data_IF_910382020127
#
_entry.id   IF_910382020127
#
_cell.length_a   1.000
_cell.length_b   1.000
_cell.length_c   1.000
_cell.angle_alpha   90.00
_cell.angle_beta   90.00
_cell.angle_gamma   90.00
#
_symmetry.space_group_name_H-M   'P 1'
#
loop_
_entity.id
_entity.type
_entity.pdbx_description
1 polymer ?
#
# COMPACT_ATOMS: atom_id res chain seq x y z
N UNK A 1 -0.74 -0.84 14.06
CA UNK A 1 -0.85 0.54 13.69
C UNK A 1 -0.08 1.13 12.63
N UNK A 2 -0.19 1.88 11.32
CA UNK A 2 1.27 1.86 10.25
C UNK A 2 1.99 3.01 11.10
N UNK A 3 3.38 2.64 11.08
CA UNK A 3 4.38 3.51 11.15
C UNK A 3 5.10 4.06 10.79
N UNK A 4 5.73 5.14 10.75
CA UNK A 4 5.82 6.42 10.25
C UNK A 4 7.01 6.17 9.53
N UNK A 5 7.72 6.41 8.14
CA UNK A 5 9.00 6.37 7.84
C UNK A 5 9.66 7.24 8.41
N UNK A 6 9.79 8.07 9.21
CA UNK A 6 10.76 9.03 9.74
C UNK A 6 11.41 8.07 11.39
N UNK A 7 10.51 7.32 11.64
CA UNK A 7 11.02 6.59 13.21
C UNK A 7 10.95 5.41 12.75
N UNK A 8 11.21 4.48 11.51
CA UNK A 8 11.48 3.08 12.03
C UNK A 8 12.83 2.85 12.82
N UNK A 9 13.82 3.93 12.67
CA UNK A 9 14.66 3.62 14.17
C UNK A 9 13.92 3.38 15.52
N UNK A 10 13.10 3.93 15.97
CA UNK A 10 12.28 4.10 17.11
C UNK A 10 11.83 2.61 17.41
N UNK A 11 10.80 2.12 16.03
CA UNK A 11 10.45 0.59 16.23
C UNK A 11 11.62 -0.51 16.60
N UNK A 12 12.96 -0.26 15.94
CA UNK A 12 14.13 -0.95 16.02
C UNK A 12 14.81 -0.80 17.31
N UNK A 13 14.63 0.30 18.04
CA UNK A 13 15.26 1.04 19.28
C UNK A 13 14.28 -0.40 20.57
N UNK A 14 12.96 -0.03 20.11
CA UNK A 14 11.79 -0.83 20.54
C UNK A 14 12.06 -2.51 20.52
N UNK A 15 12.43 -3.32 19.37
CA UNK A 15 12.82 -4.30 19.12
C UNK A 15 14.38 -4.70 20.22
N UNK A 16 14.91 -3.95 20.10
CA UNK A 16 16.28 -3.75 20.64
C UNK A 16 16.01 -3.99 21.99
N UNK A 17 15.39 -3.01 22.40
CA UNK A 17 14.91 -2.75 24.42
C UNK A 17 14.45 -3.72 24.56
N UNK A 18 13.07 -4.34 24.15
CA UNK A 18 12.86 -5.84 24.52
C UNK A 18 13.39 -7.42 24.64
N UNK A 19 14.25 -7.30 23.53
CA UNK A 19 15.33 -8.05 23.27
C UNK A 19 16.63 -7.75 24.62
N UNK A 20 16.99 -7.05 25.14
CA UNK A 20 17.81 -6.79 26.17
C UNK A 20 17.18 -7.30 27.71
N UNK A 21 15.80 -7.06 27.32
CA UNK A 21 15.21 -7.34 29.01
C UNK A 21 14.89 -9.03 28.80
N UNK A 22 14.90 -9.67 28.09
CA UNK A 22 15.06 -11.22 28.11
C UNK A 22 16.02 -11.60 28.40
N UNK A 23 17.38 -11.20 29.14
CA UNK A 23 18.19 -11.35 29.66
C UNK A 23 19.30 -12.42 28.91
N UNK A 24 19.12 -12.17 27.67
CA UNK A 24 20.11 -13.15 26.24
C UNK A 24 19.55 -14.15 25.63
N UNK A 25 18.32 -14.38 26.35
CA UNK A 25 17.35 -15.41 25.31
C UNK A 25 17.09 -14.92 24.39
N UNK A 26 16.79 -16.03 23.37
CA UNK A 26 16.04 -15.48 22.31
C UNK A 26 14.69 -15.30 21.64
N UNK A 27 15.02 -13.82 22.10
CA UNK A 27 13.00 -13.05 22.63
C UNK A 27 12.50 -12.34 20.93
N UNK A 28 13.30 -12.89 20.04
CA UNK A 28 12.81 -12.04 18.49
C UNK A 28 12.73 -13.33 17.57
N UNK A 29 10.93 -13.44 16.92
CA UNK A 29 10.73 -15.01 16.16
C UNK A 29 10.70 -14.04 14.77
N UNK A 30 11.76 -14.29 13.57
CA UNK A 30 11.51 -13.41 12.40
C UNK A 30 10.67 -15.02 11.19
N UNK A 31 10.07 -14.45 10.74
CA UNK A 31 8.60 -15.21 9.92
C UNK A 31 9.14 -14.86 8.44
N UNK A 32 9.58 -15.48 7.64
CA UNK A 32 10.15 -14.86 6.35
C UNK A 32 9.36 -15.80 4.90
N UNK A 33 8.59 -14.79 4.50
CA UNK A 33 7.97 -15.68 3.22
C UNK A 33 9.00 -15.99 2.08
N UNK A 34 8.43 -17.29 1.59
CA UNK A 34 9.44 -17.81 0.41
C UNK A 34 9.49 -17.16 -0.81
N UNK A 35 9.87 -16.25 -1.01
CA UNK A 35 10.51 -15.01 -2.30
C UNK A 35 12.15 -14.45 -2.20
N UNK A 36 12.32 -13.44 -2.98
CA UNK A 36 13.28 -13.01 -3.20
C UNK A 36 13.45 -11.86 -2.48
N UNK A 37 12.73 -11.19 -1.96
CA UNK A 37 12.17 -9.71 -1.44
C UNK A 37 12.31 -10.08 -0.15
N UNK A 38 11.51 -10.75 0.60
CA UNK A 38 12.16 -11.55 2.39
C UNK A 38 13.20 -11.96 2.33
N UNK A 39 14.11 -12.36 1.58
CA UNK A 39 15.53 -13.23 1.79
C UNK A 39 15.96 -12.04 1.97
N UNK A 40 16.01 -11.29 1.07
CA UNK A 40 17.24 -9.77 0.99
C UNK A 40 16.78 -8.97 2.38
N UNK A 41 15.21 -8.45 2.90
CA UNK A 41 14.89 -8.36 3.63
C UNK A 41 15.30 -8.76 5.20
N UNK A 42 15.28 -10.14 5.48
CA UNK A 42 16.34 -10.97 6.51
C UNK A 42 17.18 -10.68 6.24
N UNK A 43 18.01 -10.84 5.30
CA UNK A 43 19.59 -10.71 5.82
C UNK A 43 19.98 -9.29 6.19
N UNK A 44 19.60 -8.23 5.06
CA UNK A 44 19.40 -6.81 6.36
C UNK A 44 19.08 -7.06 7.52
N UNK A 45 18.14 -7.25 8.33
CA UNK A 45 17.93 -7.11 9.42
C UNK A 45 18.21 -7.90 9.89
N UNK A 46 18.49 -9.24 10.00
CA UNK A 46 19.77 -9.95 11.02
C UNK A 46 20.86 -9.77 10.59
N UNK A 47 21.58 -8.79 9.76
CA UNK A 47 22.68 -8.77 10.49
C UNK A 47 22.69 -6.99 11.21
N UNK A 48 21.81 -6.37 11.55
CA UNK A 48 21.36 -5.16 12.39
C UNK A 48 21.18 -5.65 13.22
N UNK A 49 20.26 -7.23 13.78
CA UNK A 49 20.48 -7.92 15.26
C UNK A 49 21.95 -8.29 15.19
N UNK A 50 22.38 -9.01 14.17
CA UNK A 50 23.63 -9.36 14.72
C UNK A 50 25.00 -8.24 15.15
N UNK A 51 24.90 -7.18 14.62
CA UNK A 51 25.60 -6.55 14.64
C UNK A 51 25.37 -5.50 16.68
N UNK A 52 24.46 -5.72 16.66
CA UNK A 52 23.82 -5.15 17.92
C UNK A 52 24.03 -6.63 19.25
N UNK A 53 24.31 -7.96 18.93
CA UNK A 53 24.61 -8.60 19.18
C UNK A 53 23.16 -9.61 20.18
N UNK A 54 21.86 -9.47 19.48
CA UNK A 54 20.57 -9.86 19.46
C UNK A 54 20.39 -11.33 19.20
N UNK A 55 20.08 -12.09 19.96
CA UNK A 55 19.78 -13.44 19.48
C UNK A 55 17.69 -13.39 18.32
N UNK A 56 17.97 -14.16 18.09
CA UNK A 56 16.76 -14.39 16.94
C UNK A 56 16.67 -15.96 16.29
N UNK A 57 15.21 -16.09 16.11
CA UNK A 57 15.55 -17.49 15.55
C UNK A 57 14.06 -17.17 13.82
N UNK A 58 14.79 -17.61 13.15
CA UNK A 58 14.74 -17.51 11.73
C UNK A 58 13.65 -18.01 11.23
N UNK A 59 12.32 -18.42 11.01
CA UNK A 59 11.47 -19.47 10.20
C UNK A 59 11.33 -19.17 8.55
N UNK A 60 11.29 -19.90 7.72
CA UNK A 60 10.69 -19.20 6.58
C UNK A 60 9.17 -20.33 6.28
N UNK A 61 8.23 -19.37 5.76
CA UNK A 61 6.83 -19.73 5.79
C UNK A 61 6.59 -19.87 4.06
N UNK A 62 5.97 -20.83 3.89
CA UNK A 62 5.71 -20.95 2.19
C UNK A 62 3.84 -20.39 1.94
N UNK A 63 3.48 -20.04 3.47
CA UNK A 63 1.96 -19.56 3.61
C UNK A 63 1.45 -19.81 4.95
N UNK A 64 0.14 -19.27 5.13
CA UNK A 64 -0.38 -19.02 6.44
C UNK A 64 -0.43 -20.40 7.02
N UNK A 65 -0.26 -21.51 6.43
CA UNK A 65 -0.52 -22.78 6.89
C UNK A 65 0.81 -22.54 8.44
N UNK A 66 2.05 -22.57 7.50
CA UNK A 66 3.35 -22.62 8.56
C UNK A 66 3.44 -21.30 9.43
N UNK A 67 2.72 -20.36 9.18
CA UNK A 67 2.53 -19.23 10.17
C UNK A 67 1.66 -19.84 11.37
N UNK A 68 0.33 -20.23 10.69
CA UNK A 68 -0.29 -21.23 12.14
C UNK A 68 0.59 -22.09 12.68
N UNK A 69 1.23 -23.03 12.06
CA UNK A 69 2.37 -24.04 13.07
C UNK A 69 3.00 -22.89 13.75
N UNK A 70 3.57 -21.86 13.35
CA UNK A 70 4.53 -21.26 13.90
C UNK A 70 3.80 -20.51 15.20
N UNK A 71 2.83 -20.45 14.91
CA UNK A 71 1.65 -19.88 16.33
C UNK A 71 1.82 -20.60 17.22
N UNK A 72 1.43 -22.18 16.96
CA UNK A 72 1.46 -23.26 17.93
C UNK A 72 2.75 -23.56 18.51
N UNK A 73 3.74 -23.79 17.46
CA UNK A 73 5.00 -24.23 18.34
C UNK A 73 6.18 -23.09 18.21
N UNK A 74 5.77 -21.64 18.36
CA UNK A 74 7.10 -20.99 18.63
C UNK A 74 6.44 -19.47 19.37
N UNK A 75 5.05 -18.98 19.05
CA UNK A 75 4.76 -18.31 20.01
C UNK A 75 3.88 -18.34 21.56
N UNK A 76 2.83 -19.31 21.07
CA UNK A 76 2.15 -19.56 22.42
C UNK A 76 1.38 -20.82 22.79
N UNK A 77 1.44 -21.28 23.83
CA UNK A 77 0.66 -22.57 24.23
C UNK A 77 -0.73 -22.59 24.12
N UNK A 78 -0.97 -23.88 24.55
CA UNK A 78 -2.65 -24.01 24.28
C UNK A 78 -3.36 -23.23 25.41
N UNK A 79 -2.93 -22.89 26.14
CA UNK A 79 -3.32 -21.71 27.53
C UNK A 79 -3.05 -20.45 27.17
N UNK A 80 -2.95 -20.14 25.50
CA UNK A 80 -2.52 -18.71 25.22
C UNK A 80 -1.48 -18.11 26.08
N UNK A 81 -0.82 -18.59 27.00
CA UNK A 81 0.63 -17.79 27.07
C UNK A 81 1.94 -18.16 26.53
N UNK A 82 2.81 -17.08 26.54
CA UNK A 82 3.99 -17.42 25.50
C UNK A 82 4.74 -18.39 25.82
N UNK A 83 5.06 -19.52 25.25
CA UNK A 83 5.81 -20.36 24.62
C UNK A 83 7.51 -20.42 25.22
N UNK A 84 8.09 -21.58 25.98
CA UNK A 84 9.09 -21.44 26.61
C UNK A 84 10.09 -19.96 27.37
N UNK A 85 8.85 -20.42 28.05
CA UNK A 85 9.46 -19.63 29.08
C UNK A 85 8.66 -18.07 29.53
N UNK A 86 8.16 -17.62 28.72
CA UNK A 86 7.88 -16.24 28.33
C UNK A 86 8.61 -15.18 27.98
N UNK A 87 9.64 -15.44 26.90
CA UNK A 87 10.64 -14.84 26.80
C UNK A 87 10.62 -13.53 25.45
N UNK A 88 9.32 -14.33 24.89
CA UNK A 88 9.41 -13.97 23.18
C UNK A 88 8.62 -12.63 23.64
N UNK A 89 9.13 -11.51 22.78
CA UNK A 89 8.87 -10.29 23.06
C UNK A 89 8.40 -9.43 21.09
N UNK A 90 9.10 -10.11 20.43
CA UNK A 90 8.83 -9.07 19.23
C UNK A 90 8.94 -10.33 18.25
N UNK A 91 7.65 -10.42 17.18
CA UNK A 91 7.88 -11.48 16.05
C UNK A 91 7.78 -10.45 14.95
N UNK A 92 8.44 -10.92 13.98
CA UNK A 92 8.72 -10.05 12.90
C UNK A 92 8.49 -11.10 11.46
N UNK A 93 7.68 -10.16 10.92
CA UNK A 93 6.91 -11.29 9.38
C UNK A 93 7.14 -9.94 7.82
N UNK A 94 8.51 -10.71 7.13
CA UNK A 94 8.89 -10.30 6.76
C UNK A 94 8.42 -10.92 4.88
N UNK A 95 7.70 -9.72 4.07
CA UNK A 95 7.03 -10.02 3.12
C UNK A 95 6.03 -10.60 2.69
N UNK A 96 5.20 -10.92 4.44
CA UNK A 96 3.65 -11.62 4.85
C UNK A 96 3.25 -10.95 5.53
N UNK A 97 1.39 -11.02 5.57
CA UNK A 97 1.17 -10.43 6.78
C UNK A 97 0.41 -8.95 6.81
N UNK A 98 0.49 -7.94 5.84
CA UNK A 98 -0.29 -7.15 5.76
C UNK A 98 -1.86 -7.51 5.05
N UNK A 99 -1.68 -7.87 4.68
CA UNK A 99 -3.55 -8.48 3.66
C UNK A 99 -4.34 -9.28 4.58
N UNK A 100 -4.26 -9.67 5.91
CA UNK A 100 -4.46 -10.74 6.69
C UNK A 100 -4.77 -9.90 7.97
N UNK A 101 -5.70 -10.04 8.71
CA UNK A 101 -5.94 -10.00 10.40
C UNK A 101 -4.58 -10.59 10.80
N UNK A 102 -3.64 -10.26 11.35
CA UNK A 102 -2.18 -10.13 12.08
C UNK A 102 -2.75 -10.61 13.49
N UNK A 103 -3.39 -9.90 13.77
CA UNK A 103 -3.54 -10.15 15.60
C UNK A 103 -4.41 -11.17 15.86
N UNK A 104 -5.86 -11.55 14.91
CA UNK A 104 -6.67 -12.80 14.68
C UNK A 104 -5.32 -14.39 14.54
N UNK A 105 -4.82 -13.76 13.10
CA UNK A 105 -3.98 -14.83 12.61
C UNK A 105 -2.86 -15.62 13.40
N UNK A 106 -2.04 -14.61 14.46
CA UNK A 106 -1.13 -15.19 15.35
C UNK A 106 -1.78 -15.38 17.00
N UNK A 107 -2.73 -13.96 17.15
CA UNK A 107 -3.32 -14.56 18.48
C UNK A 107 -2.41 -13.82 19.40
N UNK A 108 -2.00 -13.10 19.27
CA UNK A 108 -0.55 -13.01 20.00
C UNK A 108 -0.88 -12.83 21.75
N UNK A 109 -0.09 -13.43 22.66
CA UNK A 109 -0.17 -12.63 23.90
C UNK A 109 0.25 -11.68 23.58
N UNK A 110 -0.43 -10.53 25.34
CA UNK A 110 -0.31 -9.66 25.15
C UNK A 110 0.94 -8.46 25.78
N UNK A 111 2.32 -9.09 25.63
CA UNK A 111 3.41 -8.96 25.99
C UNK A 111 4.19 -9.52 24.50
N UNK A 112 3.77 -9.65 23.84
CA UNK A 112 4.34 -9.57 22.35
C UNK A 112 3.99 -8.83 21.11
N UNK A 113 4.93 -8.30 20.48
CA UNK A 113 4.47 -7.15 19.59
C UNK A 113 4.65 -8.27 17.84
N UNK A 114 4.13 -7.86 16.84
CA UNK A 114 4.46 -8.26 16.08
C UNK A 114 4.65 -7.07 14.83
N UNK A 115 5.45 -6.82 13.78
CA UNK A 115 5.96 -5.75 13.15
C UNK A 115 6.17 -6.20 12.02
N UNK A 116 5.54 -5.55 10.98
CA UNK A 116 5.87 -6.15 9.53
C UNK A 116 5.77 -5.70 8.36
N UNK A 117 6.54 -5.83 7.80
CA UNK A 117 7.41 -5.37 6.48
C UNK A 117 6.77 -6.04 5.28
N UNK A 118 6.16 -5.62 4.59
CA UNK A 118 5.05 -6.27 3.58
C UNK A 118 4.70 -5.51 2.69
N UNK A 119 4.82 -5.53 1.20
CA UNK A 119 4.69 -4.94 -0.12
C UNK A 119 3.61 -5.00 0.00
N UNK A 120 2.63 -6.26 -0.06
CA UNK A 120 1.20 -6.55 -0.57
C UNK A 120 0.45 -5.32 -0.64
N UNK A 121 -0.46 -5.48 -0.65
CA UNK A 121 -1.87 -4.61 -0.77
C UNK A 121 -3.41 -4.90 -1.35
N UNK A 122 -4.20 -4.35 -0.57
CA UNK A 122 -4.57 -3.51 0.44
C UNK A 122 -4.01 -3.98 1.73
N UNK A 123 -3.25 -3.06 2.62
CA UNK A 123 -3.43 -3.76 4.08
C UNK A 123 -4.65 -3.89 4.78
N UNK A 124 -4.74 -4.86 5.92
CA UNK A 124 -6.01 -5.20 6.43
C UNK A 124 -6.26 -3.57 7.32
N UNK A 125 -7.02 -3.57 7.67
CA UNK A 125 -7.56 -2.43 8.42
C UNK A 125 -7.30 -2.57 9.79
N UNK A 126 -7.46 -3.40 10.17
CA UNK A 126 -7.58 -4.62 11.96
C UNK A 126 -5.95 -3.88 12.01
N UNK A 127 -4.79 -3.94 11.02
CA UNK A 127 -3.89 -3.97 11.67
C UNK A 127 -3.16 -2.90 11.56
N UNK A 128 -3.58 -1.95 10.74
CA UNK A 128 -3.76 -0.19 10.78
C UNK A 128 -4.10 0.18 12.31
N UNK A 129 -5.38 -0.33 12.67
CA UNK A 129 -6.40 0.55 13.57
C UNK A 129 -6.44 -0.54 14.70
N UNK A 130 -5.00 -1.21 14.86
CA UNK A 130 -5.12 -2.70 15.68
C UNK A 130 -5.00 -1.58 17.50
N UNK A 131 -6.32 -2.11 17.88
CA UNK A 131 -6.73 -1.45 19.43
C UNK A 131 -5.84 -1.66 20.53
N UNK A 132 -4.73 -2.70 20.32
CA UNK A 132 -3.96 -3.05 21.27
C UNK A 132 -2.53 -2.92 20.99
N UNK A 133 -2.30 -2.53 20.19
CA UNK A 133 -0.92 -1.54 19.81
C UNK A 133 0.37 -2.01 19.59
N UNK A 134 -0.23 -4.36 19.45
CA UNK A 134 0.47 -4.95 19.24
C UNK A 134 1.26 -5.22 17.72
N UNK A 135 0.18 -4.97 16.68
CA UNK A 135 0.82 -4.66 15.36
C UNK A 135 1.20 -3.20 14.84
N UNK A 136 2.59 -3.42 14.17
CA UNK A 136 3.51 -2.21 13.89
C UNK A 136 3.51 -2.66 12.23
N UNK A 137 2.79 -1.80 11.23
CA UNK A 137 3.27 -2.05 9.88
C UNK A 137 4.25 -1.03 9.70
N UNK A 138 4.84 -1.29 8.90
CA UNK A 138 6.28 -0.38 8.36
C UNK A 138 5.70 0.55 7.41
N UNK A 139 5.26 1.85 7.23
CA UNK A 139 5.01 2.77 6.53
C UNK A 139 6.05 2.88 5.04
N UNK A 140 5.85 1.87 3.71
CA UNK A 140 6.50 1.77 2.74
C UNK A 140 6.22 3.11 1.77
N UNK A 141 4.94 4.20 2.15
CA UNK A 141 4.88 5.45 1.21
C UNK A 141 3.88 5.10 0.64
N UNK A 142 3.62 3.97 0.30
CA UNK A 142 2.56 3.43 -1.04
C UNK A 142 1.21 4.18 -1.07
N UNK A 143 0.93 4.61 0.43
CA UNK A 143 -0.54 5.21 0.42
C UNK A 143 -0.36 6.39 1.78
N UNK A 144 -0.81 7.62 1.40
CA UNK A 144 -0.87 8.23 2.47
C UNK A 144 -1.95 7.58 3.79
N UNK A 145 -1.92 8.12 5.28
CA UNK A 145 -2.61 7.41 6.13
C UNK A 145 -4.20 7.94 5.96
N UNK A 146 -4.38 9.58 5.46
CA UNK A 146 -5.60 9.49 4.81
C UNK A 146 -6.27 8.86 4.18
N UNK A 147 -5.83 8.11 3.14
CA UNK A 147 -6.51 7.59 2.06
C UNK A 147 -6.85 5.88 2.55
N UNK A 148 -6.51 5.54 3.74
CA UNK A 148 -7.24 4.63 4.42
C UNK A 148 -8.30 4.72 5.28
N UNK A 149 -9.55 4.07 4.78
CA UNK A 149 -10.53 3.99 5.40
C UNK A 149 -10.77 4.32 6.69
N UNK A 150 -11.43 5.18 7.18
CA UNK A 150 -11.47 5.69 9.18
C UNK A 150 -12.07 4.23 9.89
N UNK A 151 -11.93 4.18 10.71
CA UNK A 151 -11.68 2.91 11.82
C UNK A 151 -13.00 3.07 12.81
N UNK A 152 -13.56 2.28 12.57
CA UNK A 152 -15.45 2.03 12.79
C UNK A 152 -15.70 0.74 13.00
N UNK A 153 -17.08 0.63 13.87
CA UNK A 153 -17.51 -0.64 14.45
C UNK A 153 -17.88 -1.45 13.33
N UNK A 154 -18.37 -0.98 12.29
CA UNK A 154 -18.50 -1.83 10.65
C UNK A 154 -18.00 -2.21 10.02
N UNK A 155 -16.20 -2.36 10.28
CA UNK A 155 -15.12 -2.73 10.22
C UNK A 155 -15.55 -4.64 9.25
N UNK A 156 -15.96 -5.45 10.60
CA UNK A 156 -16.28 -6.66 10.35
C UNK A 156 -16.77 -7.33 9.09
N UNK A 157 -15.83 -7.84 8.48
CA UNK A 157 -16.77 -8.66 6.90
C UNK A 157 -17.70 -9.56 6.93
N UNK A 158 -17.95 -9.87 8.26
CA UNK A 158 -18.50 -11.21 8.16
C UNK A 158 -20.26 -10.74 8.35
N UNK A 159 -20.48 -9.38 8.79
CA UNK A 159 -22.16 -8.96 8.76
C UNK A 159 -22.38 -8.68 7.46
N UNK A 160 -21.97 -8.57 6.42
CA UNK A 160 -22.19 -8.35 5.10
C UNK A 160 -22.56 -9.06 4.26
N UNK A 161 -23.37 -10.40 4.70
CA UNK A 161 -24.27 -11.77 4.20
C UNK A 161 -25.59 -11.58 5.08
N UNK A 162 -25.52 -10.44 6.20
CA UNK A 162 -27.00 -11.15 6.94
C UNK A 162 -27.47 -9.23 7.13
N UNK A 163 -26.70 -8.20 6.30
CA UNK A 163 -27.39 -7.07 6.21
C UNK A 163 -28.00 -6.99 5.25
N UNK A 164 -27.38 -7.90 3.78
CA UNK A 164 -27.83 -7.58 2.55
C UNK A 164 -29.28 -8.09 2.34
N UNK A 165 -29.60 -9.14 2.95
CA UNK A 165 -30.57 -9.81 3.30
C UNK A 165 -31.93 -8.44 4.39
N UNK A 166 -31.65 -7.83 5.23
CA UNK A 166 -32.30 -6.65 6.02
C UNK A 166 -32.52 -6.06 4.72
N UNK A 167 -31.38 -5.49 3.94
CA UNK A 167 -31.57 -4.04 2.90
C UNK A 167 -32.44 -4.47 1.89
N UNK A 168 -32.10 -6.12 1.31
CA UNK A 168 -33.60 -6.19 0.19
C UNK A 168 -34.83 -6.43 0.81
N UNK A 169 -35.44 -6.73 2.59
CA UNK A 169 -36.40 -6.68 3.47
C UNK A 169 -36.97 -4.77 3.37
N UNK A 170 -36.26 -3.85 3.96
CA UNK A 170 -36.25 -2.54 3.60
C UNK A 170 -36.86 -1.68 2.37
N UNK A 171 -35.95 -2.12 1.28
CA UNK A 171 -36.46 -1.96 0.16
C UNK A 171 -38.30 -2.59 -0.75
N UNK A 172 -38.08 -3.67 0.40
CA UNK A 172 -39.44 -3.79 -0.53
C UNK A 172 -40.76 -3.60 0.65
N UNK A 173 -40.27 -2.80 1.89
CA UNK A 173 -41.31 -2.35 2.72
C UNK A 173 -41.95 -0.92 1.77
N UNK A 174 -40.49 -0.51 1.78
CA UNK A 174 -40.65 1.52 0.55
C UNK A 174 -41.51 1.10 -0.35
N UNK A 175 -41.35 -0.32 -0.82
CA UNK A 175 -42.22 -0.26 -2.18
C UNK A 175 -43.52 -0.49 -2.00
N UNK A 176 -43.97 -1.10 -0.92
CA UNK A 176 -45.49 -1.48 -0.34
C UNK A 176 -46.15 -0.11 0.10
N UNK A 177 -45.37 0.95 0.94
CA UNK A 177 -45.85 1.89 1.44
C UNK A 177 -46.29 2.85 -0.02
N UNK A 178 -45.51 3.04 -0.66
CA UNK A 178 -45.93 4.08 -2.23
C UNK A 178 -47.10 3.26 -2.82
N UNK A 179 -47.32 2.37 -2.86
CA UNK A 179 -48.80 1.38 -3.35
C UNK A 179 -50.27 1.90 -2.76
N UNK A 180 -49.63 1.76 -1.22
CA UNK A 180 -50.81 2.18 -0.93
C UNK A 180 -51.33 3.81 -0.56
N UNK A 181 -50.31 4.90 -1.10
CA UNK A 181 -50.81 6.37 -0.82
C UNK A 181 -51.27 6.73 -2.24
N UNK A 182 -51.37 5.77 -3.36
CA UNK A 182 -51.78 6.37 -4.52
C UNK A 182 -53.60 6.25 -4.57
N UNK A 183 -54.17 5.81 -3.88
CA UNK A 183 -55.71 5.97 -3.91
C UNK A 183 -56.55 7.25 -3.02
N UNK A 184 -55.98 8.29 -4.06
CA UNK A 184 -56.69 9.56 -3.55
C UNK A 184 -57.70 10.10 -4.82
N UNK A 185 -59.22 10.12 -4.39
CA UNK A 185 -59.99 10.85 -5.90
C UNK A 185 -59.48 11.56 -5.91
N UNK A 186 -59.25 12.14 -7.41
CA UNK A 186 -60.09 13.53 -7.83
C UNK A 186 -61.10 14.08 -8.78
N UNK A 187 -62.40 14.15 -8.44
CA UNK A 187 -63.65 14.57 -9.08
C UNK A 187 -63.46 15.70 -9.84
N UNK A 188 -64.00 15.50 -10.93
CA UNK A 188 -64.61 16.12 -12.73
C UNK A 188 -64.34 17.64 -12.26
N UNK A 189 -63.97 18.14 -14.10
CA UNK A 189 -64.36 19.48 -14.20
C UNK A 189 -63.86 19.75 -15.72
N UNK A 190 -64.85 19.84 -16.53
CA UNK A 190 -64.84 19.76 -17.89
C UNK A 190 -64.87 21.09 -18.36
N UNK A 191 -63.93 21.49 -19.66
CA UNK A 191 -64.75 21.65 -20.66
C UNK A 191 -63.40 21.20 -21.89
N UNK A 192 -64.14 21.26 -23.28
CA UNK A 192 -64.07 20.59 -24.29
C UNK A 192 -63.59 21.85 -25.25
N UNK A 193 -62.22 21.13 -26.27
CA UNK A 193 -62.13 21.37 -27.71
C UNK A 193 -61.29 20.64 -28.36
N UNK A 194 -61.56 19.67 -28.78
CA UNK A 194 -61.29 19.11 -30.01
C UNK A 194 -60.18 19.72 -31.19
N UNK A 195 -59.53 17.93 -31.49
CA UNK A 195 -58.77 17.84 -33.03
C UNK A 195 -57.49 18.85 -33.47
N UNK A 196 -56.30 18.14 -33.38
CA UNK A 196 -55.77 17.36 -34.44
C UNK A 196 -54.59 16.15 -34.73
N UNK A 197 -54.59 15.01 -35.09
CA UNK A 197 -53.44 14.29 -35.42
C UNK A 197 -52.30 15.19 -36.34
N UNK A 198 -51.59 15.07 -36.26
CA UNK A 198 -50.70 14.18 -36.95
C UNK A 198 -48.94 13.84 -36.97
N UNK A 199 -48.04 13.03 -36.52
CA UNK A 199 -47.01 12.64 -36.56
C UNK A 199 -46.52 12.90 -38.16
N UNK A 200 -44.92 12.96 -37.97
CA UNK A 200 -43.61 12.83 -38.70
C UNK A 200 -42.43 13.12 -38.02
N UNK A 201 -41.74 11.89 -37.86
CA UNK A 201 -40.20 12.04 -37.99
C UNK A 201 -39.70 13.29 -38.90
N UNK A 202 -38.13 12.81 -38.07
CA UNK A 202 -37.38 13.46 -38.56
C UNK A 202 -36.43 14.05 -39.45
N UNK A 203 -35.41 14.99 -38.86
CA UNK A 203 -34.16 15.09 -40.09
C UNK A 203 -32.84 15.50 -39.19
N UNK A 204 -31.96 15.01 -38.89
CA UNK A 204 -30.36 15.01 -38.71
C UNK A 204 -30.13 16.87 -39.64
N UNK A 205 -29.48 17.61 -38.87
CA UNK A 205 -28.15 17.90 -39.02
C UNK A 205 -27.35 19.26 -38.64
N UNK A 206 -26.42 18.33 -37.72
CA UNK A 206 -25.00 18.41 -37.81
C UNK A 206 -24.61 20.62 -38.08
N UNK A 207 -24.26 21.03 -37.17
CA UNK A 207 -22.44 21.47 -37.54
C UNK A 207 -22.43 22.25 -36.34
N UNK A 208 -21.08 22.54 -36.16
CA UNK A 208 -20.20 23.05 -35.52
C UNK A 208 -20.26 24.05 -34.18
N UNK A 209 -19.16 23.83 -33.08
CA UNK A 209 -18.24 24.61 -32.98
C UNK A 209 -17.99 26.07 -33.17
N UNK A 210 -17.92 27.05 -32.56
CA UNK A 210 -16.42 27.85 -31.94
C UNK A 210 -16.83 29.09 -31.03
N UNK A 211 -16.41 28.89 -29.47
CA UNK A 211 -15.23 29.72 -29.26
C UNK A 211 -15.76 31.40 -28.82
N UNK A 212 -16.14 31.53 -27.40
CA UNK A 212 -14.54 32.36 -27.31
C UNK A 212 -15.35 33.89 -27.31
N UNK A 213 -16.04 34.50 -26.34
CA UNK A 213 -14.66 36.06 -25.82
C UNK A 213 -15.58 36.54 -24.86
N UNK A 214 -14.95 37.08 -23.67
CA UNK A 214 -15.02 37.74 -22.40
C UNK A 214 -15.32 39.11 -22.93
N UNK A 215 -16.11 39.63 -21.76
CA UNK A 215 -15.85 41.47 -21.69
C UNK A 215 -16.45 41.51 -20.01
N UNK A 216 -15.27 42.11 -19.45
CA UNK A 216 -15.01 42.60 -17.83
C UNK A 216 -15.77 43.98 -18.34
N UNK A 217 -15.97 44.58 -17.42
CA UNK A 217 -15.45 46.75 -17.00
C UNK A 217 -16.96 46.38 -15.79
N UNK A 218 -16.21 47.14 -14.72
CA UNK A 218 -15.38 48.43 -14.46
C UNK A 218 -16.23 49.59 -14.49
N UNK A 219 -16.66 50.63 -13.28
CA UNK A 219 -16.05 50.93 -12.00
C UNK A 219 -17.02 51.65 -11.31
N UNK A 220 -17.30 51.49 -9.88
CA UNK A 220 -16.89 53.37 -9.20
C UNK A 220 -17.77 53.50 -9.07
N UNK A 221 -18.15 54.26 -7.51
CA UNK A 221 -18.31 55.53 -6.80
C UNK A 221 -19.37 55.45 -5.59
N UNK A 222 -19.65 55.59 -4.92
CA UNK A 222 -19.70 56.29 -3.83
C UNK A 222 -21.10 57.98 -3.50
N UNK A 223 -22.12 57.35 -2.50
CA UNK A 223 -21.65 58.41 -1.28
C UNK A 223 -23.23 58.25 -0.74
N UNK A 224 -23.33 58.57 0.41
CA UNK A 224 -24.35 58.80 1.90
C UNK A 224 -25.34 59.68 1.07
N UNK A 225 -26.86 59.51 2.09
CA UNK A 225 -28.14 60.14 2.53
C UNK A 225 -28.74 59.38 3.54
N UNK A 226 -29.18 59.58 4.42
CA UNK A 226 -30.08 59.49 5.50
C UNK A 226 -31.33 58.85 5.62
N UNK A 227 -31.65 57.97 6.41
CA UNK A 227 -33.32 58.01 7.04
C UNK A 227 -34.61 58.00 6.12
N UNK A 228 -35.59 56.46 6.24
CA UNK A 228 -36.64 56.35 7.03
C UNK A 228 -37.13 54.98 6.84
N UNK A 229 -37.55 54.55 7.66
CA UNK A 229 -38.75 53.20 8.23
C UNK A 229 -38.95 52.62 7.20
N UNK A 230 -39.48 51.22 6.98
CA UNK A 230 -40.12 50.12 7.00
C UNK A 230 -39.63 48.61 7.48
N UNK A 231 -40.16 47.91 8.11
CA UNK A 231 -39.62 46.73 8.09
C UNK A 231 -40.53 45.49 7.23
N UNK A 232 -39.65 45.53 6.22
CA UNK A 232 -39.28 43.86 5.82
C UNK A 232 -38.98 42.59 6.90
N UNK A 233 -39.74 41.90 6.80
CA UNK A 233 -39.90 40.57 7.29
C UNK A 233 -38.90 40.10 6.08
N UNK A 234 -37.83 39.87 6.21
CA UNK A 234 -36.93 38.92 5.53
C UNK A 234 -36.62 37.66 6.28
N UNK A 235 -37.90 36.70 4.68
CA UNK A 235 -37.77 35.44 4.86
C UNK A 235 -36.49 35.20 5.16
N UNK A 236 -35.83 34.44 5.79
CA UNK A 236 -34.47 33.54 6.11
C UNK A 236 -35.09 32.65 5.09
N UNK A 237 -33.76 32.29 3.99
CA UNK A 237 -33.72 30.63 3.62
C UNK A 237 -32.93 30.58 4.50
N UNK A 238 -33.76 29.35 5.36
CA UNK A 238 -33.18 28.74 6.39
C UNK A 238 -32.93 27.34 5.04
N UNK A 239 -31.22 27.52 4.77
CA UNK A 239 -30.58 26.35 4.36
C UNK A 239 -30.61 25.18 5.44
N UNK A 240 -31.83 24.30 4.46
CA UNK A 240 -32.40 23.02 5.82
C UNK A 240 -30.62 22.37 5.16
N UNK A 241 -29.69 22.44 6.21
CA UNK A 241 -28.56 21.27 6.59
C UNK A 241 -29.57 20.22 6.69
N UNK A 242 -29.54 19.13 5.13
CA UNK A 242 -30.10 18.04 5.27
C UNK A 242 -29.21 16.96 6.44
N UNK A 243 -29.45 16.98 7.28
CA UNK A 243 -29.22 16.09 8.12
C UNK A 243 -28.87 14.14 7.63
N UNK A 244 -27.55 14.12 7.16
CA UNK A 244 -27.77 12.58 6.84
C UNK A 244 -28.28 11.60 7.56
N UNK A 245 -29.07 10.92 6.73
CA UNK A 245 -29.67 10.08 7.98
C UNK A 245 -28.68 9.31 8.28
N UNK A 246 -28.41 8.70 9.41
CA UNK A 246 -27.58 7.62 9.73
C UNK A 246 -27.01 6.31 8.98
N UNK A 247 -28.33 6.01 8.41
CA UNK A 247 -27.85 4.84 7.94
C UNK A 247 -27.24 5.28 6.19
N UNK A 248 -27.79 6.57 5.60
CA UNK A 248 -26.92 6.84 4.48
C UNK A 248 -25.28 6.51 4.69
N UNK A 249 -24.76 7.53 6.22
CA UNK A 249 -24.06 7.94 6.47
C UNK A 249 -23.11 6.42 6.80
N UNK A 250 -23.50 5.53 7.19
CA UNK A 250 -22.89 3.65 7.06
C UNK A 250 -22.92 3.36 5.96
N UNK A 251 -23.74 3.31 4.70
CA UNK A 251 -23.69 2.55 3.86
C UNK A 251 -22.92 3.45 2.74
N UNK A 252 -22.53 5.06 2.85
CA UNK A 252 -21.36 5.42 1.94
C UNK A 252 -19.67 4.91 2.87
N UNK A 253 -19.72 4.84 3.82
CA UNK A 253 -18.95 3.79 4.70
C UNK A 253 -18.42 3.05 4.33
N UNK A 254 -19.26 1.72 4.49
CA UNK A 254 -19.10 0.38 3.57
C UNK A 254 -18.63 0.04 2.32
N UNK A 255 -19.39 1.20 1.48
CA UNK A 255 -18.99 1.80 -0.06
C UNK A 255 -17.34 2.03 -0.21
N UNK A 256 -16.70 2.86 0.77
CA UNK A 256 -15.67 3.38 0.83
C UNK A 256 -14.73 2.01 1.35
N UNK A 257 -15.01 0.92 2.01
CA UNK A 257 -14.53 -0.05 3.19
C UNK A 257 -14.28 -1.07 1.82
N UNK A 258 -15.50 -0.94 1.10
CA UNK A 258 -15.42 -2.12 0.15
C UNK A 258 -14.38 -1.77 -0.99
N UNK A 259 -14.31 -0.47 -1.77
CA UNK A 259 -13.76 0.29 -2.41
C UNK A 259 -11.91 0.15 -2.01
N UNK A 260 -11.94 -0.02 -0.95
CA UNK A 260 -10.30 -0.10 -0.56
C UNK A 260 -10.35 -1.22 -1.00
N UNK A 261 -10.53 -2.70 -0.52
CA UNK A 261 -10.42 -4.20 -0.52
C UNK A 261 -10.97 -4.63 -1.92
N UNK A 262 -11.72 -3.29 -3.06
CA UNK A 262 -11.59 -3.79 -4.42
C UNK A 262 -10.26 -3.60 -5.22
N UNK A 263 -9.47 -4.57 -5.19
CA UNK A 263 -8.27 -5.16 -5.84
C UNK A 263 -6.60 -5.33 -4.95
N UNK A 264 -5.93 -6.02 -5.99
CA UNK A 264 -4.59 -5.99 -5.00
C UNK A 264 -3.34 -5.24 -5.69
N UNK A 265 -2.25 -4.91 -5.10
CA UNK A 265 -1.53 -4.23 -6.15
C UNK A 265 -0.03 -4.24 -4.75
N UNK A 266 0.97 -4.08 -5.37
CA UNK A 266 2.42 -3.67 -4.57
C UNK A 266 2.71 -2.31 -4.17
N UNK A 267 3.05 -2.29 -2.70
CA UNK A 267 4.41 -0.73 -2.50
C UNK A 267 5.43 -1.42 -2.40
N UNK A 268 6.31 -0.86 -1.67
CA UNK A 268 7.42 -0.48 -2.00
C UNK A 268 8.17 -2.46 -1.24
N UNK A 269 9.49 -2.85 -1.85
CA UNK A 269 9.81 -4.07 -1.64
C UNK A 269 10.29 -3.93 0.10
N UNK A 270 9.80 -5.36 0.48
CA UNK A 270 10.65 -5.19 2.18
C UNK A 270 11.63 -5.17 2.18
N UNK A 271 12.72 -5.27 1.41
CA UNK A 271 14.05 -5.14 1.37
C UNK A 271 14.65 -3.86 1.47
N UNK A 272 13.58 -2.82 0.73
CA UNK A 272 13.81 -1.66 0.85
C UNK A 272 13.57 -0.71 1.67
N UNK A 273 12.00 -1.57 2.81
CA UNK A 273 11.73 -0.85 3.70
C UNK A 273 12.95 -1.03 5.02
N UNK A 274 13.39 -2.42 4.95
CA UNK A 274 14.84 -3.06 6.21
C UNK A 274 16.09 -2.08 5.57
N UNK A 275 16.59 -1.61 4.08
CA UNK A 275 17.46 -0.92 4.21
C UNK A 275 17.50 0.33 4.42
N UNK A 276 16.04 1.36 4.62
CA UNK A 276 15.52 2.39 4.93
C UNK A 276 15.70 2.33 6.43
N UNK A 277 15.82 1.23 7.16
CA UNK A 277 15.78 1.38 8.34
C UNK A 277 17.57 1.15 9.06
N UNK A 278 18.07 0.38 8.47
CA UNK A 278 19.33 0.38 8.23
C UNK A 278 20.31 1.71 8.14
N UNK A 279 19.65 2.50 7.06
CA UNK A 279 20.02 3.72 7.28
C UNK A 279 20.02 4.45 8.64
N UNK A 280 18.67 4.63 8.56
CA UNK A 280 18.64 5.41 9.95
C UNK A 280 18.87 5.02 11.50
N UNK A 281 19.47 3.81 11.65
CA UNK A 281 20.38 3.28 12.46
C UNK A 281 21.71 3.34 12.20
N UNK A 282 22.11 4.13 11.31
CA UNK A 282 23.60 4.27 10.83
C UNK A 282 24.54 3.20 10.71
N UNK A 283 24.06 2.16 10.28
CA UNK A 283 24.41 1.19 9.68
C UNK A 283 24.25 0.75 8.01
N UNK A 284 24.24 1.36 7.26
CA UNK A 284 24.16 1.64 5.56
C UNK A 284 25.50 1.10 4.93
N UNK A 285 25.22 -0.10 4.81
CA UNK A 285 26.86 -1.15 3.83
C UNK A 285 26.22 -1.16 2.47
N UNK A 286 27.25 -1.24 1.62
CA UNK A 286 27.08 -1.30 -0.19
C UNK A 286 26.29 -2.98 -0.37
N UNK A 287 26.73 -3.61 0.52
CA UNK A 287 26.14 -5.50 0.53
C UNK A 287 24.45 -5.17 1.00
N UNK A 288 24.34 -4.18 1.82
CA UNK A 288 22.88 -3.59 2.15
C UNK A 288 21.84 -3.05 1.79
N UNK A 289 22.36 -2.54 0.51
CA UNK A 289 21.90 -1.83 -0.56
C UNK A 289 21.81 -2.40 -2.06
N UNK A 290 22.75 -3.61 -1.46
CA UNK A 290 22.49 -4.76 -3.18
C UNK A 290 21.42 -5.43 -2.77
N UNK A 291 21.37 -6.05 -1.78
CA UNK A 291 20.11 -6.51 -1.14
C UNK A 291 18.78 -5.83 -1.58
N UNK A 292 18.79 -4.54 -1.29
CA UNK A 292 17.55 -3.30 -1.57
C UNK A 292 17.43 -3.42 -3.11
N UNK A 293 18.44 -3.42 -3.81
CA UNK A 293 18.48 -3.39 -4.92
C UNK A 293 17.63 -4.66 -5.82
N UNK A 294 18.33 -5.83 -5.30
CA UNK A 294 17.73 -7.32 -5.48
C UNK A 294 16.45 -7.23 -5.32
N UNK A 295 15.77 -6.34 -4.22
CA UNK A 295 14.36 -6.79 -3.93
C UNK A 295 13.28 -6.06 -4.89
N UNK A 296 13.99 -4.70 -5.01
CA UNK A 296 13.25 -3.83 -6.03
C UNK A 296 13.11 -4.39 -7.80
N UNK A 297 14.57 -5.48 -7.95
CA UNK A 297 14.36 -5.50 -9.45
C UNK A 297 13.60 -6.94 -9.71
N UNK A 298 12.92 -7.56 -8.57
CA UNK A 298 12.64 -8.66 -8.40
C UNK A 298 10.91 -8.15 -8.59
N UNK A 299 10.28 -6.94 -8.18
CA UNK A 299 9.22 -6.37 -7.99
C UNK A 299 8.75 -6.19 -9.95
N UNK A 300 10.20 -4.90 -9.98
CA UNK A 300 9.86 -4.79 -11.66
C UNK A 300 9.83 -5.94 -12.83
N UNK A 301 10.73 -7.02 -12.73
CA UNK A 301 10.71 -8.66 -13.19
C UNK A 301 9.34 -9.06 -13.18
N UNK A 302 9.02 -9.29 -12.24
CA UNK A 302 7.44 -9.80 -11.54
C UNK A 302 6.15 -8.78 -12.29
N UNK A 303 6.56 -7.14 -12.68
CA UNK A 303 5.70 -6.60 -13.41
C UNK A 303 4.60 -6.02 -12.30
N UNK A 304 5.49 -6.31 -10.78
CA UNK A 304 4.70 -5.38 -9.92
C UNK A 304 5.09 -4.49 -9.50
N UNK A 305 5.50 -3.67 -10.56
CA UNK A 305 5.99 -2.34 -10.07
C UNK A 305 6.24 -1.52 -11.68
N UNK A 306 5.79 -0.47 -12.08
CA UNK A 306 5.83 0.12 -13.08
C UNK A 306 6.79 0.77 -13.36
N UNK A 307 7.29 0.90 -14.60
CA UNK A 307 8.95 1.67 -15.42
C UNK A 307 8.59 2.67 -14.38
N UNK A 308 7.97 3.18 -14.70
CA UNK A 308 8.13 5.37 -13.75
C UNK A 308 8.93 4.99 -12.42
N UNK A 309 7.65 4.71 -11.57
CA UNK A 309 7.86 4.16 -10.24
C UNK A 309 9.64 3.32 -9.69
N UNK A 310 9.75 2.37 -10.86
CA UNK A 310 10.94 1.63 -10.50
C UNK A 310 12.14 2.37 -10.91
N UNK A 311 11.91 3.24 -12.37
CA UNK A 311 13.28 4.39 -12.50
C UNK A 311 13.33 5.30 -11.41
N UNK A 312 12.53 5.90 -10.26
CA UNK A 312 12.19 6.44 -9.50
C UNK A 312 13.12 6.19 -8.41
N UNK A 313 12.94 4.48 -7.91
CA UNK A 313 13.52 3.98 -6.74
C UNK A 313 14.96 3.64 -7.36
N UNK A 314 15.36 3.15 -8.61
CA UNK A 314 16.21 3.56 -8.97
C UNK A 314 17.49 4.73 -8.88
N UNK A 315 17.01 5.60 -9.28
CA UNK A 315 17.42 7.12 -8.87
C UNK A 315 18.10 7.45 -7.46
N UNK A 316 17.00 7.26 -6.82
CA UNK A 316 17.57 7.21 -5.58
C UNK A 316 18.48 6.25 -4.85
N UNK A 317 18.27 4.83 -5.50
CA UNK A 317 19.65 3.78 -5.17
C UNK A 317 21.24 4.57 -5.59
N UNK A 318 20.65 5.17 -6.84
CA UNK A 318 22.13 5.88 -7.50
C UNK A 318 22.67 7.00 -6.47
N UNK A 319 21.98 7.83 -5.65
CA UNK A 319 22.27 9.09 -4.50
C UNK A 319 22.99 8.02 -4.15
N UNK A 320 22.39 6.95 -2.91
CA UNK A 320 23.23 6.30 -2.29
C UNK A 320 24.31 5.56 -2.43
N UNK A 321 24.50 4.71 -3.96
CA UNK A 321 25.83 4.69 -4.18
C UNK A 321 27.07 5.37 -3.73
N UNK A 322 26.41 6.56 -4.55
CA UNK A 322 27.61 7.66 -4.51
C UNK A 322 27.52 8.13 -3.24
N UNK A 323 26.75 8.10 -2.23
CA UNK A 323 27.07 8.58 -0.53
C UNK A 323 27.58 7.46 -0.05
N UNK A 324 27.56 6.11 -0.49
CA UNK A 324 28.19 5.02 0.30
C UNK A 324 29.64 4.79 0.00
N UNK A 325 29.79 5.54 -1.43
CA UNK A 325 31.42 5.43 -1.90
C UNK A 325 31.89 6.97 -1.66
N UNK A 326 31.58 8.04 -0.88
CA UNK A 326 31.78 9.42 -0.41
C UNK A 326 33.49 9.24 0.12
N UNK A 327 34.37 9.79 -0.27
CA UNK A 327 35.65 9.55 0.27
C UNK A 327 35.47 10.30 1.86
N UNK A 328 35.79 8.79 2.95
CA UNK A 328 35.80 9.83 4.60
C UNK A 328 37.00 10.08 4.52
N UNK A 329 36.72 11.81 5.34
CA UNK A 329 37.75 12.68 5.62
C UNK A 329 39.01 12.53 6.27
N UNK A 330 39.06 11.01 6.94
CA UNK A 330 40.06 10.32 7.56
C UNK A 330 41.39 9.64 6.40
N UNK A 331 40.96 9.51 5.48
CA UNK A 331 41.78 9.39 3.96
C UNK A 331 42.81 10.17 4.06
N UNK A 332 44.39 9.98 4.50
CA UNK A 332 45.17 11.00 4.75
C UNK A 332 45.68 11.02 3.27
N UNK A 333 46.04 12.23 3.10
CA UNK A 333 46.82 12.73 1.32
C UNK A 333 48.09 11.82 1.27
N UNK A 334 48.03 10.24 1.20
CA UNK A 334 49.28 9.98 1.20
C UNK A 334 48.76 8.32 0.85
N UNK A 335 47.90 7.94 0.49
CA UNK A 335 47.20 6.47 -0.01
C UNK A 335 47.28 6.73 -1.98
N UNK A 336 48.47 7.19 -2.21
CA UNK A 336 49.08 6.52 -3.66
C UNK A 336 48.95 5.32 -3.77
N UNK A 337 48.17 4.36 -3.72
CA UNK A 337 48.04 2.87 -3.93
C UNK A 337 46.95 2.45 -5.40
N UNK A 338 47.83 3.17 -6.37
CA UNK A 338 47.07 2.69 -7.83
C UNK A 338 47.68 1.77 -8.32
N UNK A 339 48.72 1.17 -8.30
CA UNK A 339 49.61 0.53 -8.83
C UNK A 339 49.68 -0.95 -9.15
N UNK A 340 48.67 -1.32 -7.93
CA UNK A 340 48.83 -3.13 -8.23
C UNK A 340 47.00 -3.18 -7.98
N UNK A 341 46.14 -2.54 -8.52
CA UNK A 341 44.79 -3.54 -8.74
C UNK A 341 44.49 -3.90 -10.02
N UNK A 342 44.15 -5.66 -9.21
CA UNK A 342 43.80 -5.89 -10.40
C UNK A 342 42.14 -5.47 -11.18
N UNK A 343 42.32 -5.31 -12.92
CA UNK A 343 40.91 -4.59 -13.24
C UNK A 343 39.66 -5.36 -13.42
N UNK A 344 40.03 -6.74 -12.66
CA UNK A 344 38.54 -7.09 -12.25
C UNK A 344 38.37 -7.25 -10.77
N UNK A 345 38.71 -6.94 -10.05
CA UNK A 345 38.15 -6.72 -8.37
C UNK A 345 38.24 -5.40 -8.34
N UNK A 346 36.76 -4.65 -8.65
CA UNK A 346 36.55 -3.41 -7.70
C UNK A 346 36.46 -3.19 -6.57
N UNK A 347 36.87 -3.98 -5.57
CA UNK A 347 36.64 -4.18 -4.33
C UNK A 347 34.97 -4.27 -3.90
N UNK A 348 34.22 -4.76 -4.78
CA UNK A 348 32.97 -4.46 -4.63
C UNK A 348 32.23 -3.09 -4.40
N UNK A 349 32.70 -2.23 -5.60
CA UNK A 349 31.48 -1.53 -5.75
C UNK A 349 30.51 -1.65 -6.55
N UNK A 350 29.63 -1.11 -6.71
CA UNK A 350 28.32 -1.09 -7.30
C UNK A 350 28.12 0.53 -8.38
N UNK A 351 28.21 -0.28 -9.99
CA UNK A 351 28.03 0.90 -10.87
C UNK A 351 27.08 0.67 -11.31
N UNK A 352 26.49 1.99 -12.50
CA UNK A 352 25.44 1.74 -12.67
C UNK A 352 25.44 1.87 -14.12
N UNK A 353 25.03 0.94 -15.27
CA UNK A 353 25.00 0.45 -16.25
C UNK A 353 24.17 0.38 -17.35
N UNK A 354 23.53 0.71 -17.96
CA UNK A 354 22.47 0.42 -18.84
C UNK A 354 22.45 -1.17 -19.44
N UNK A 355 21.80 -1.76 -19.29
CA UNK A 355 21.93 -2.97 -19.95
C UNK A 355 20.52 -3.67 -20.31
N UNK A 356 20.80 -4.80 -21.59
CA UNK A 356 19.60 -5.61 -21.70
C UNK A 356 18.94 -5.86 -21.35
N UNK A 357 17.75 -6.12 -20.84
CA UNK A 357 16.68 -7.43 -20.17
C UNK A 357 16.52 -8.21 -20.85
N UNK A 358 18.03 -9.40 -21.70
CA UNK A 358 18.31 -10.35 -22.07
C UNK A 358 18.23 -11.54 -20.75
N UNK A 359 17.82 -12.80 -20.64
CA UNK A 359 18.12 -13.25 -19.52
C UNK A 359 19.37 -14.26 -19.87
N UNK A 360 20.27 -14.22 -18.60
CA UNK A 360 21.38 -14.54 -17.95
C UNK A 360 22.34 -14.00 -18.90
N UNK A 361 22.47 -12.84 -20.27
CA UNK A 361 23.45 -11.92 -20.98
C UNK A 361 24.53 -12.54 -20.94
N UNK A 362 25.64 -12.28 -19.18
CA UNK A 362 26.70 -12.21 -18.86
C UNK A 362 27.07 -13.70 -19.09
N UNK A 363 25.95 -14.50 -18.75
CA UNK A 363 26.00 -16.34 -18.17
C UNK A 363 26.19 -16.71 -19.05
N UNK A 364 25.64 -16.33 -20.61
CA UNK A 364 25.10 -17.00 -21.83
C UNK A 364 25.67 -16.70 -22.98
N UNK A 365 25.58 -17.48 -23.87
CA UNK A 365 25.97 -16.95 -25.17
C UNK A 365 24.62 -16.06 -25.73
N UNK A 366 24.78 -15.06 -26.32
CA UNK A 366 23.92 -13.44 -26.99
C UNK A 366 22.93 -14.84 -27.55
N UNK A 367 23.24 -15.69 -28.07
CA UNK A 367 21.70 -16.24 -28.75
C UNK A 367 20.95 -16.74 -27.75
N UNK A 368 21.33 -17.74 -27.32
CA UNK A 368 20.58 -18.14 -25.85
C UNK A 368 19.96 -17.41 -25.02
N UNK A 369 20.27 -16.18 -24.68
CA UNK A 369 19.91 -15.14 -23.93
C UNK A 369 19.04 -14.76 -24.31
N UNK A 370 19.25 -14.33 -25.80
CA UNK A 370 18.08 -13.77 -27.08
C UNK A 370 16.86 -14.87 -26.43
N UNK A 371 17.48 -15.79 -26.67
CA UNK A 371 16.30 -16.85 -27.34
C UNK A 371 14.78 -17.10 -25.97
N UNK A 372 15.90 -17.27 -25.07
CA UNK A 372 15.28 -17.63 -24.02
C UNK A 372 14.76 -16.09 -22.96
N UNK A 373 14.40 -15.15 -24.12
CA UNK A 373 14.25 -13.73 -23.24
C UNK A 373 12.47 -13.51 -23.51
N UNK A 374 11.69 -13.69 -22.33
CA UNK A 374 10.46 -13.55 -22.64
C UNK A 374 9.53 -12.75 -23.80
N UNK A 375 10.46 -11.35 -23.73
CA UNK A 375 10.25 -10.12 -24.85
C UNK A 375 10.30 -10.75 -25.72
N UNK A 376 11.86 -11.31 -26.43
CA UNK A 376 12.15 -11.30 -27.68
C UNK A 376 11.42 -12.82 -28.18
N UNK A 377 11.52 -14.13 -27.30
CA UNK A 377 10.44 -14.83 -27.64
C UNK A 377 8.77 -14.43 -27.86
N UNK A 378 8.24 -13.72 -27.54
CA UNK A 378 6.83 -13.23 -27.56
C UNK A 378 6.47 -11.96 -28.99
N UNK A 379 7.79 -11.30 -28.74
CA UNK A 379 7.45 -10.46 -29.56
C UNK A 379 8.28 -10.82 -31.42
N UNK A 380 9.29 -12.35 -31.59
CA UNK A 380 9.46 -12.35 -32.82
C UNK A 380 8.99 -14.32 -32.92
N UNK A 381 7.98 -14.55 -31.93
CA UNK A 381 7.13 -15.55 -32.35
C UNK A 381 7.99 -16.86 -32.33
N UNK A 382 9.25 -16.92 -31.40
CA UNK A 382 10.42 -18.16 -31.55
C UNK A 382 9.74 -19.03 -31.23
N UNK A 383 8.20 -19.39 -30.62
CA UNK A 383 7.96 -20.88 -30.47
C UNK A 383 7.24 -21.34 -31.67
N UNK A 384 7.00 -20.50 -33.09
CA UNK A 384 7.14 -20.95 -34.36
C UNK A 384 7.84 -22.16 -35.18
N UNK A 385 8.20 -22.45 -35.48
CA UNK A 385 9.03 -23.42 -36.51
C UNK A 385 9.69 -22.23 -37.69
N UNK A 386 8.39 -21.34 -38.23
CA UNK A 386 9.33 -20.56 -39.08
C UNK A 386 9.93 -19.02 -38.57
N UNK A 387 9.94 -18.85 -37.63
CA UNK A 387 10.43 -18.20 -37.31
C UNK A 387 12.07 -18.20 -36.30
N UNK A 388 12.31 -19.61 -36.40
CA UNK A 388 13.45 -20.05 -35.72
C UNK A 388 14.33 -20.00 -37.06
N UNK A 389 13.83 -19.94 -38.38
CA UNK A 389 14.60 -20.46 -39.86
C UNK A 389 15.85 -19.18 -39.94
N UNK A 390 16.90 -19.70 -38.74
CA UNK A 390 18.12 -18.54 -39.77
C UNK A 390 18.64 -18.79 -41.18
#
# INVERSE_FOLDING_TARGET
MLWPREEFHAAYGQIKHDALQSGGSCSVLILVALDVDALCAAEILTRLLRADMLSYSLLAVRGYEDVMQARETRIRGEDGTIRGGGELRSVVMLNCGAIVDVAKLLALPTEVKCYVLDSHRPIHLANIYDEHQQIVVFDDGALALEEYPAFGPDLEVEDFEEEEEEEEEEEEEEDEEEESEGEAEVEFGTDNKEDTEEDTQDTEKESEATEETEKRKRDEDAQEDEDMQSPKRRKERDVEEHDESAVTVKRRRREEILRYYRGSFHGAPAATVAFELAQQVNSSQRDLLWFAIIGLTKQFVLEEIDADNYNLMVTRFQDEVLAVDAPTPSSGPGAEGDEDRHPGYDDGKIGFEEEYRFMCYRHWSLYEAMYYSDYVASKLGLYQDQARRV
#
